data_IF_690474764778
#
_entry.id   IF_690474764778
#
_cell.length_a   1.000
_cell.length_b   1.000
_cell.length_c   1.000
_cell.angle_alpha   90.00
_cell.angle_beta   90.00
_cell.angle_gamma   90.00
#
_symmetry.space_group_name_H-M   'P 1'
#
loop_
_entity.id
_entity.type
_entity.pdbx_description
1 polymer ?
#
# COMPACT_ATOMS: atom_id res chain seq x y z
N UNK A 1 19.49 21.32 27.22
CA UNK A 1 19.20 20.55 27.06
C UNK A 1 17.64 20.79 26.26
N UNK A 2 18.25 19.94 24.46
CA UNK A 2 16.91 20.34 23.54
C UNK A 2 15.71 18.68 24.01
N UNK A 3 14.57 19.95 24.69
CA UNK A 3 12.90 18.77 25.05
C UNK A 3 12.70 18.28 23.61
N UNK A 4 12.90 17.20 23.87
CA UNK A 4 12.32 16.37 22.39
C UNK A 4 10.53 16.91 22.43
N UNK A 5 10.46 17.56 21.29
CA UNK A 5 8.87 17.93 20.74
C UNK A 5 8.00 16.91 21.30
N UNK A 6 7.93 16.00 20.39
CA UNK A 6 7.55 14.92 20.68
C UNK A 6 7.76 13.21 21.36
N UNK A 7 7.18 12.84 22.27
CA UNK A 7 7.00 11.64 22.73
C UNK A 7 6.51 11.33 23.92
N UNK A 8 6.30 10.41 23.92
CA UNK A 8 5.47 9.15 25.21
C UNK A 8 6.49 9.27 25.93
N UNK A 9 5.93 9.00 27.66
CA UNK A 9 6.45 8.61 28.67
C UNK A 9 5.63 7.63 29.44
N UNK A 10 6.28 6.70 30.28
CA UNK A 10 5.23 5.62 31.01
C UNK A 10 5.59 5.98 32.27
N UNK A 11 4.22 5.83 32.80
CA UNK A 11 4.44 6.15 34.99
C UNK A 11 3.35 5.08 35.16
N UNK A 12 3.70 4.29 35.74
CA UNK A 12 2.70 2.62 36.01
C UNK A 12 1.82 2.79 34.80
N UNK A 13 0.59 2.69 35.05
CA UNK A 13 -1.00 2.73 33.88
C UNK A 13 -1.15 3.74 32.52
N UNK A 14 0.15 4.77 33.29
CA UNK A 14 -0.59 6.09 32.14
C UNK A 14 0.50 6.16 31.32
N UNK A 15 0.14 6.58 30.58
CA UNK A 15 1.11 7.17 28.99
C UNK A 15 1.28 8.79 29.11
N UNK A 16 1.63 9.49 29.12
CA UNK A 16 2.27 10.33 29.32
C UNK A 16 2.48 11.12 27.92
N UNK A 17 2.30 12.22 26.82
CA UNK A 17 2.21 12.50 25.53
C UNK A 17 2.44 13.43 25.99
N UNK A 18 3.61 14.16 25.38
CA UNK A 18 4.67 15.63 25.76
C UNK A 18 4.42 15.95 23.83
N UNK A 19 3.60 16.85 23.46
CA UNK A 19 3.48 17.78 22.36
C UNK A 19 3.96 18.95 22.24
N UNK A 20 4.83 19.64 22.17
CA UNK A 20 5.07 21.26 21.85
C UNK A 20 4.73 21.82 23.33
N UNK A 21 5.78 20.84 24.14
CA UNK A 21 5.81 21.44 25.50
C UNK A 21 4.98 21.45 26.29
N UNK A 22 3.83 20.87 26.25
CA UNK A 22 2.12 20.50 26.90
C UNK A 22 2.43 19.19 27.20
N UNK A 23 2.13 18.23 28.38
CA UNK A 23 2.07 17.31 28.46
C UNK A 23 0.73 16.62 28.93
N UNK A 24 0.10 15.62 28.23
CA UNK A 24 -1.31 14.81 29.18
C UNK A 24 -1.45 13.55 29.31
N UNK A 25 -1.38 13.48 30.45
CA UNK A 25 -1.60 11.96 31.02
C UNK A 25 -3.06 11.13 30.50
N UNK A 26 -2.93 10.02 30.03
CA UNK A 26 -3.80 9.33 29.77
C UNK A 26 -3.62 7.69 30.05
N UNK A 27 -5.01 7.07 30.40
CA UNK A 27 -4.51 5.91 30.72
C UNK A 27 -4.03 4.63 29.23
N UNK A 28 -2.87 3.77 29.53
CA UNK A 28 -2.56 3.30 28.54
C UNK A 28 -3.75 2.29 27.80
N UNK A 29 -4.45 2.03 28.55
CA UNK A 29 -6.13 1.32 27.46
C UNK A 29 -6.47 1.95 26.37
N UNK A 30 -6.55 3.45 26.02
CA UNK A 30 -6.93 4.07 25.41
C UNK A 30 -5.89 4.22 24.17
N UNK A 31 -4.73 3.81 24.27
CA UNK A 31 -3.87 3.69 23.19
C UNK A 31 -3.81 2.21 22.43
N UNK A 32 -3.98 1.18 23.63
CA UNK A 32 -4.52 0.03 23.57
C UNK A 32 -5.45 -0.13 22.72
N UNK A 33 -6.55 0.30 22.74
CA UNK A 33 -7.89 0.50 22.21
C UNK A 33 -7.73 0.66 20.59
N UNK A 34 -6.90 2.33 20.94
CA UNK A 34 -6.72 2.82 19.90
C UNK A 34 -6.64 1.85 18.69
N UNK A 35 -5.67 1.07 19.07
CA UNK A 35 -4.80 0.48 18.10
C UNK A 35 -5.11 -1.22 17.44
N UNK A 36 -6.31 -1.44 18.77
CA UNK A 36 -7.24 -2.40 18.32
C UNK A 36 -8.28 -2.52 17.14
N UNK A 37 -8.63 -0.79 17.39
CA UNK A 37 -9.77 -0.52 16.80
C UNK A 37 -9.52 -0.08 15.27
N UNK A 38 -8.20 0.96 15.31
CA UNK A 38 -7.33 1.11 13.88
C UNK A 38 -6.28 0.13 13.11
N UNK A 39 -6.01 -0.98 13.75
CA UNK A 39 -4.84 -1.15 12.81
C UNK A 39 -3.81 -0.52 12.62
N UNK A 40 -3.98 0.35 12.90
CA UNK A 40 -2.91 1.62 12.05
C UNK A 40 -2.09 2.74 12.87
N UNK A 41 -0.99 2.32 13.60
CA UNK A 41 -0.11 3.43 13.98
C UNK A 41 -0.15 4.82 13.60
N UNK A 42 -0.49 5.13 11.93
CA UNK A 42 -0.77 6.66 11.86
C UNK A 42 -2.06 7.08 12.32
N UNK A 43 -2.53 5.99 12.71
CA UNK A 43 -4.07 6.46 13.26
C UNK A 43 -3.74 6.99 14.79
N UNK A 44 -3.26 5.85 15.24
CA UNK A 44 -2.37 6.35 16.85
C UNK A 44 -1.77 7.51 16.96
N UNK A 45 -0.93 7.39 15.97
CA UNK A 45 0.09 8.82 16.16
C UNK A 45 -0.70 10.06 16.02
N UNK A 46 -1.84 10.21 15.40
CA UNK A 46 -2.50 11.62 15.67
C UNK A 46 -2.93 11.67 16.95
N UNK A 47 -3.12 11.35 18.44
CA UNK A 47 -3.66 11.22 19.01
C UNK A 47 -1.83 11.36 20.20
N UNK A 48 -1.48 10.06 20.19
CA UNK A 48 -0.21 9.88 20.94
C UNK A 48 0.85 10.03 19.98
N UNK A 49 1.32 11.53 20.11
CA UNK A 49 2.58 12.11 19.34
C UNK A 49 3.97 11.87 19.76
N UNK A 50 4.42 10.90 19.32
CA UNK A 50 5.75 10.46 19.43
C UNK A 50 5.89 9.87 18.06
N UNK A 51 7.68 9.65 18.17
CA UNK A 51 8.13 8.81 17.03
C UNK A 51 7.87 7.41 17.43
N UNK A 52 7.99 6.58 16.22
CA UNK A 52 7.17 4.98 15.49
C UNK A 52 8.34 4.06 16.36
N UNK A 53 9.37 4.81 16.96
CA UNK A 53 10.03 3.39 17.76
C UNK A 53 9.52 3.68 19.56
N UNK A 54 9.35 4.69 19.86
CA UNK A 54 8.87 4.85 20.83
C UNK A 54 7.52 4.29 20.88
N UNK A 55 6.38 4.79 20.16
CA UNK A 55 4.90 4.09 19.67
C UNK A 55 5.27 3.03 19.91
N UNK A 56 5.79 2.03 19.00
CA UNK A 56 5.97 0.03 19.43
C UNK A 56 6.54 -0.11 20.41
N UNK A 57 7.53 0.80 21.21
CA UNK A 57 8.24 0.29 22.22
C UNK A 57 7.22 0.50 23.51
N UNK A 58 6.41 1.73 23.47
CA UNK A 58 5.04 1.87 24.32
C UNK A 58 4.08 0.65 24.11
N UNK A 59 3.53 0.34 23.36
CA UNK A 59 2.61 -0.85 22.71
C UNK A 59 2.90 -1.83 23.19
N UNK A 60 4.49 -2.58 23.02
CA UNK A 60 5.01 -3.26 23.60
C UNK A 60 5.20 -3.56 24.95
N UNK A 61 5.21 -2.49 25.37
CA UNK A 61 5.15 -2.59 27.15
C UNK A 61 3.94 -2.85 27.64
N UNK A 62 3.14 -2.20 27.29
CA UNK A 62 1.81 -2.70 27.36
C UNK A 62 1.11 -4.06 27.40
N UNK A 63 1.69 -4.81 26.12
CA UNK A 63 1.54 -6.30 26.03
C UNK A 63 0.51 -6.30 24.89
N UNK A 64 1.03 -4.76 24.00
CA UNK A 64 0.33 -5.23 22.55
C UNK A 64 1.77 -5.71 21.94
N UNK A 65 1.78 -6.64 20.99
CA UNK A 65 2.56 -6.83 19.85
C UNK A 65 2.65 -6.88 18.66
N UNK A 66 2.76 -5.99 17.81
CA UNK A 66 3.28 -4.89 16.92
C UNK A 66 3.29 -6.04 15.45
N UNK A 67 4.10 -6.11 15.86
CA UNK A 67 4.97 -7.64 14.84
C UNK A 67 3.48 -8.90 14.76
N UNK A 68 2.86 -9.57 15.70
CA UNK A 68 1.68 -10.17 15.62
C UNK A 68 0.51 -9.53 14.87
N UNK A 69 0.59 -8.27 14.99
CA UNK A 69 -0.27 -7.56 13.78
C UNK A 69 0.00 -7.21 12.38
N UNK A 70 1.25 -7.10 12.12
CA UNK A 70 1.84 -7.10 10.70
C UNK A 70 1.91 -8.73 10.18
N UNK A 71 1.98 -9.47 11.09
CA UNK A 71 1.96 -11.14 10.38
C UNK A 71 0.27 -11.33 10.24
N UNK A 72 -0.82 -11.00 11.08
CA UNK A 72 -1.99 -11.17 10.58
C UNK A 72 -2.28 -10.27 9.15
N UNK A 73 -2.30 -8.93 9.27
CA UNK A 73 -2.50 -7.90 8.24
C UNK A 73 -1.37 -8.54 6.56
N UNK A 74 -0.34 -9.45 7.02
CA UNK A 74 0.51 -10.16 5.94
C UNK A 74 -0.65 -11.52 5.14
N UNK A 75 -1.24 -12.22 6.23
CA UNK A 75 -1.97 -13.21 6.12
C UNK A 75 -3.14 -13.15 5.30
N UNK A 76 -3.49 -11.84 5.77
CA UNK A 76 -4.86 -10.98 4.68
C UNK A 76 -4.38 -10.47 3.25
N UNK A 77 -3.16 -10.77 3.19
CA UNK A 77 -2.50 -10.19 1.79
C UNK A 77 -2.59 -9.08 1.53
N UNK A 78 -2.21 -7.82 2.53
CA UNK A 78 -1.78 -6.32 2.48
C UNK A 78 -0.23 -6.48 1.64
N UNK A 79 -0.47 -5.45 0.51
CA UNK A 79 0.70 -4.79 -0.07
C UNK A 79 1.61 -4.13 1.03
N UNK A 80 3.02 -4.45 0.76
CA UNK A 80 4.36 -3.68 1.50
C UNK A 80 3.95 -1.99 1.29
N UNK A 81 3.50 -1.51 0.62
CA UNK A 81 3.31 -0.21 0.27
C UNK A 81 1.58 0.11 0.46
N UNK A 82 0.90 -0.68 1.02
CA UNK A 82 -0.60 -0.63 1.78
C UNK A 82 -0.05 0.04 3.14
N UNK A 83 0.60 -1.32 3.93
CA UNK A 83 0.67 -1.29 5.51
C UNK A 83 1.55 -0.14 5.34
N UNK A 84 2.80 0.18 4.40
CA UNK A 84 4.18 1.30 4.66
C UNK A 84 2.62 2.44 4.68
N UNK A 85 1.73 2.97 3.94
CA UNK A 85 0.72 3.74 4.04
C UNK A 85 0.10 3.80 5.12
N UNK A 86 -0.46 2.66 5.80
CA UNK A 86 -1.35 2.44 6.82
C UNK A 86 -0.45 2.62 8.03
N UNK A 87 0.66 2.39 7.93
CA UNK A 87 1.26 2.97 9.20
C UNK A 87 2.63 4.00 9.05
N UNK A 88 1.98 5.07 8.46
CA UNK A 88 3.09 5.99 8.00
C UNK A 88 4.73 5.36 8.03
N UNK A 89 4.67 4.46 7.69
CA UNK A 89 6.49 3.90 8.11
C UNK A 89 7.10 3.77 5.93
N UNK A 90 8.49 3.36 6.32
CA UNK A 90 9.56 3.25 4.81
C UNK A 90 8.73 2.02 4.57
N UNK A 91 8.96 1.70 3.05
CA UNK A 91 8.35 0.54 2.92
C UNK A 91 9.32 -0.23 2.47
N UNK A 92 10.71 -0.07 2.10
CA UNK A 92 11.40 -0.81 2.70
C UNK A 92 11.51 -1.58 4.71
N UNK A 93 10.90 -1.09 5.54
CA UNK A 93 10.78 -1.59 6.57
C UNK A 93 9.95 -2.20 7.21
N UNK A 94 8.78 -2.17 5.97
CA UNK A 94 7.79 -3.50 6.08
C UNK A 94 8.61 -4.39 5.23
N UNK A 95 9.16 -4.14 4.44
CA UNK A 95 9.48 -5.83 3.44
C UNK A 95 10.60 -6.20 4.21
N UNK A 96 11.77 -5.39 5.20
CA UNK A 96 12.50 -5.92 6.08
C UNK A 96 11.37 -6.58 7.20
N UNK A 97 10.49 -6.08 7.86
CA UNK A 97 9.95 -6.78 8.79
C UNK A 97 8.98 -8.05 8.09
N UNK A 98 8.21 -8.00 6.70
CA UNK A 98 7.79 -9.26 6.18
C UNK A 98 8.80 -10.13 5.92
N UNK A 99 10.03 -10.50 5.63
CA UNK A 99 10.98 -11.53 5.47
C UNK A 99 11.66 -11.48 6.89
N UNK A 100 11.96 -10.80 7.84
CA UNK A 100 12.00 -11.28 9.38
C UNK A 100 11.03 -11.87 10.05
N UNK A 101 9.43 -12.12 9.52
CA UNK A 101 8.55 -13.09 10.07
C UNK A 101 7.75 -13.85 9.26
N UNK A 102 9.11 -14.35 8.34
CA UNK A 102 9.15 -16.03 7.25
C UNK A 102 7.79 -15.25 6.96
N UNK A 103 7.55 -14.29 6.17
CA UNK A 103 6.70 -14.34 4.81
C UNK A 103 7.61 -13.94 3.36
N UNK A 104 7.12 -14.37 2.09
CA UNK A 104 8.00 -14.26 1.11
C UNK A 104 7.40 -12.86 0.70
N UNK A 105 8.94 -12.14 -0.18
CA UNK A 105 8.79 -10.95 -0.52
C UNK A 105 8.45 -10.36 -1.70
N UNK A 106 7.79 -11.62 -2.58
CA UNK A 106 7.04 -11.41 -3.45
C UNK A 106 5.97 -10.42 -3.73
N UNK A 107 6.12 -9.89 -4.31
CA UNK A 107 5.22 -8.14 -4.58
C UNK A 107 3.29 -9.50 -4.46
N UNK A 108 2.41 -8.92 -4.04
CA UNK A 108 1.39 -9.41 -3.77
C UNK A 108 0.64 -9.60 -5.60
N UNK A 109 0.98 -10.74 -6.38
CA UNK A 109 -0.45 -12.08 -6.67
C UNK A 109 -0.09 -13.14 -6.11
N UNK A 110 -0.57 -14.11 -5.65
CA UNK A 110 -0.61 -15.42 -6.24
C UNK A 110 -0.14 -15.79 -7.41
N UNK A 111 0.47 -15.92 -7.70
CA UNK A 111 1.16 -15.88 -9.51
C UNK A 111 -0.24 -17.14 -10.01
N UNK A 112 -1.36 -16.68 -10.23
CA UNK A 112 -2.64 -17.69 -10.65
C UNK A 112 -1.79 -18.78 -11.82
N UNK A 113 -1.18 -19.36 -11.77
CA UNK A 113 -0.37 -20.39 -12.77
C UNK A 113 -1.28 -21.07 -13.92
N UNK A 114 -1.44 -20.13 -14.91
CA UNK A 114 -1.72 -20.42 -15.92
C UNK A 114 -1.16 -21.22 -16.63
N UNK A 115 -1.28 -22.54 -17.02
CA UNK A 115 -0.51 -23.36 -18.07
C UNK A 115 -0.76 -22.72 -19.53
N UNK A 116 0.41 -22.99 -19.88
CA UNK A 116 0.50 -22.53 -21.77
C UNK A 116 -0.65 -23.05 -22.10
N UNK A 117 -1.32 -24.01 -22.11
CA UNK A 117 -2.27 -24.47 -22.70
C UNK A 117 -3.72 -23.92 -22.54
N UNK A 118 -3.79 -23.55 -21.26
CA UNK A 118 -4.95 -22.63 -21.07
C UNK A 118 -4.44 -21.10 -21.69
N UNK A 119 -3.68 -20.66 -21.75
CA UNK A 119 -3.23 -19.20 -22.34
C UNK A 119 -3.38 -19.16 -23.78
N UNK A 120 -3.24 -20.36 -24.53
CA UNK A 120 -3.47 -20.62 -25.79
C UNK A 120 -4.81 -20.56 -25.70
N UNK A 121 -5.08 -21.36 -25.44
CA UNK A 121 -6.87 -21.56 -25.58
C UNK A 121 -8.12 -20.38 -25.22
N UNK A 122 -7.50 -19.42 -24.76
CA UNK A 122 -7.90 -17.77 -24.08
C UNK A 122 -7.86 -17.03 -25.05
N UNK A 123 -6.55 -16.91 -26.13
CA UNK A 123 -5.97 -16.51 -27.42
C UNK A 123 -7.18 -16.73 -28.43
N UNK A 124 -6.82 -18.06 -28.89
CA UNK A 124 -7.73 -18.31 -29.97
C UNK A 124 -9.31 -18.59 -29.09
N UNK A 125 -9.85 -18.37 -28.46
CA UNK A 125 -11.59 -18.32 -28.53
C UNK A 125 -11.93 -16.93 -28.16
N UNK A 126 -10.90 -15.82 -27.70
CA UNK A 126 -10.95 -14.27 -27.94
C UNK A 126 -10.65 -13.72 -29.24
N UNK A 127 -9.54 -14.71 -30.08
CA UNK A 127 -9.12 -13.70 -31.62
C UNK A 127 -8.34 -12.61 -31.22
N UNK A 128 -8.20 -12.47 -29.75
CA UNK A 128 -7.24 -10.51 -29.33
C UNK A 128 -6.81 -10.33 -27.94
N UNK A 129 -6.06 -10.25 -27.78
CA UNK A 129 -5.04 -10.06 -26.12
C UNK A 129 -5.35 -9.74 -25.21
N UNK A 130 -6.65 -8.73 -26.04
CA UNK A 130 -7.64 -7.48 -24.91
C UNK A 130 -8.46 -8.82 -24.78
N UNK A 131 -9.19 -9.36 -25.66
CA UNK A 131 -10.36 -10.20 -25.06
C UNK A 131 -9.81 -11.44 -23.94
N UNK A 132 -8.89 -12.13 -24.41
CA UNK A 132 -7.91 -13.11 -23.82
C UNK A 132 -8.07 -13.00 -22.51
N UNK A 133 -7.37 -11.45 -22.65
CA UNK A 133 -7.26 -11.41 -20.90
C UNK A 133 -7.98 -10.92 -20.41
N UNK A 134 -8.89 -10.62 -21.06
CA UNK A 134 -10.56 -10.26 -19.80
C UNK A 134 -11.17 -11.96 -19.53
N UNK A 135 -11.08 -12.95 -20.50
CA UNK A 135 -11.12 -14.13 -20.08
C UNK A 135 -10.38 -14.42 -18.72
N UNK A 136 -9.61 -13.94 -18.94
CA UNK A 136 -8.84 -14.83 -17.68
C UNK A 136 -8.29 -14.03 -16.37
N UNK A 137 -9.16 -12.60 -16.41
CA UNK A 137 -8.84 -11.60 -14.94
C UNK A 137 -8.15 -11.31 -14.96
N UNK A 138 -7.12 -10.88 -16.07
CA UNK A 138 -5.73 -10.57 -15.96
C UNK A 138 -5.36 -9.21 -16.80
N UNK A 139 -5.03 -8.82 -16.69
CA UNK A 139 -4.21 -7.33 -17.50
C UNK A 139 -3.93 -7.61 -19.02
N UNK A 140 -3.84 -6.95 -19.95
CA UNK A 140 -3.66 -7.18 -21.38
C UNK A 140 -1.91 -7.25 -21.29
N UNK A 141 -1.34 -6.69 -20.69
CA UNK A 141 0.49 -6.71 -20.14
C UNK A 141 0.99 -7.94 -20.09
N UNK A 142 -0.01 -8.35 -19.05
CA UNK A 142 0.23 -9.95 -18.39
C UNK A 142 -0.08 -11.36 -19.43
N UNK A 143 -1.35 -10.93 -19.74
CA UNK A 143 -1.50 -12.05 -20.83
C UNK A 143 -0.41 -12.01 -22.17
N UNK A 144 0.18 -11.08 -22.60
CA UNK A 144 0.63 -10.35 -23.44
C UNK A 144 2.08 -11.93 -23.18
N UNK A 145 2.55 -11.30 -22.13
CA UNK A 145 3.80 -12.05 -21.60
C UNK A 145 3.55 -13.23 -21.49
N UNK A 146 2.61 -14.14 -21.19
CA UNK A 146 2.44 -15.31 -20.83
C UNK A 146 1.99 -16.06 -22.03
N UNK A 147 1.37 -15.77 -22.82
CA UNK A 147 1.21 -16.05 -24.41
C UNK A 147 2.87 -16.06 -24.88
N UNK A 148 3.83 -14.91 -24.97
CA UNK A 148 4.62 -15.50 -25.43
C UNK A 148 5.55 -16.38 -24.97
N UNK A 149 5.56 -16.35 -23.92
CA UNK A 149 6.15 -17.73 -22.73
C UNK A 149 5.51 -18.86 -24.22
N UNK A 150 3.84 -18.68 -24.02
CA UNK A 150 3.50 -19.83 -24.13
C UNK A 150 3.58 -20.79 -25.76
N UNK A 151 3.90 -19.27 -26.48
CA UNK A 151 4.10 -19.82 -27.62
C UNK A 151 6.11 -19.87 -28.66
N UNK A 152 6.37 -19.99 -27.71
CA UNK A 152 8.17 -20.66 -27.85
C UNK A 152 9.00 -19.40 -28.79
N UNK A 153 8.61 -18.24 -28.90
CA UNK A 153 9.24 -17.39 -29.58
C UNK A 153 8.57 -15.73 -29.62
N UNK A 154 10.40 -15.53 -29.03
CA UNK A 154 10.89 -13.91 -29.38
C UNK A 154 10.49 -12.62 -27.66
N UNK A 155 11.79 -12.35 -27.70
CA UNK A 155 12.04 -10.81 -26.79
C UNK A 155 10.90 -9.88 -27.43
N UNK A 156 10.74 -8.77 -26.72
CA UNK A 156 9.61 -7.92 -26.72
C UNK A 156 10.77 -6.80 -27.56
N UNK A 157 10.02 -6.78 -29.25
CA UNK A 157 9.93 -5.42 -29.78
C UNK A 157 9.54 -4.53 -29.02
N UNK A 158 9.65 -3.67 -28.60
CA UNK A 158 9.62 -2.51 -28.64
C UNK A 158 8.93 -1.26 -29.47
N UNK A 159 7.91 -1.59 -29.12
CA UNK A 159 7.09 -0.53 -30.38
C UNK A 159 6.06 0.26 -29.65
N UNK A 160 7.06 1.25 -29.78
CA UNK A 160 6.55 2.77 -29.63
C UNK A 160 6.47 3.05 -30.88
N UNK A 161 5.06 3.36 -31.37
CA UNK A 161 4.37 3.91 -31.88
C UNK A 161 2.96 4.76 -31.44
N UNK A 162 3.18 5.46 -31.04
CA UNK A 162 1.86 6.68 -30.71
C UNK A 162 1.04 7.19 -32.51
N UNK A 163 -0.01 7.02 -32.29
CA UNK A 163 -1.22 7.88 -32.53
C UNK A 163 -1.23 7.66 -34.36
N UNK A 164 -2.39 7.16 -34.57
CA UNK A 164 -3.20 7.60 -35.88
C UNK A 164 -4.43 7.55 -35.68
N UNK A 165 -5.34 8.10 -35.22
CA UNK A 165 -7.24 7.88 -35.34
C UNK A 165 -7.35 8.87 -37.12
N UNK A 166 -7.78 8.69 -37.69
CA UNK A 166 -9.45 9.10 -37.48
C UNK A 166 -10.61 7.97 -37.75
N UNK A 167 -11.69 8.15 -37.17
CA UNK A 167 -12.92 7.49 -37.15
C UNK A 167 -14.16 7.50 -35.88
N UNK A 168 -14.33 8.84 -35.62
CA UNK A 168 -15.51 8.97 -35.02
C UNK A 168 -16.73 8.26 -35.55
N UNK A 169 -17.37 8.22 -34.67
CA UNK A 169 -18.89 7.65 -35.68
C UNK A 169 -20.02 7.06 -34.73
N UNK A 170 -19.52 6.36 -33.34
CA UNK A 170 -20.66 5.53 -32.60
C UNK A 170 -20.98 5.62 -31.49
N UNK A 171 -20.20 6.70 -30.86
CA UNK A 171 -20.69 6.75 -29.13
C UNK A 171 -20.87 8.26 -28.66
N UNK A 172 -21.30 8.92 -29.41
CA UNK A 172 -21.53 10.28 -29.25
C UNK A 172 -22.89 9.94 -28.28
N UNK A 173 -23.62 9.26 -27.76
CA UNK A 173 -24.68 9.02 -27.19
C UNK A 173 -24.71 8.37 -25.43
N UNK A 174 -23.87 8.44 -25.19
CA UNK A 174 -22.88 7.59 -23.86
C UNK A 174 -22.65 8.59 -23.00
N UNK A 175 -22.26 9.44 -23.27
CA UNK A 175 -21.06 10.21 -22.48
C UNK A 175 -22.13 11.64 -21.49
N UNK A 176 -23.32 11.33 -21.86
CA UNK A 176 -24.74 12.95 -21.07
C UNK A 176 -24.82 11.73 -19.73
N UNK A 177 -24.69 10.91 -19.13
CA UNK A 177 -25.61 9.80 -18.23
C UNK A 177 -24.24 9.36 -16.80
N UNK A 178 -23.42 10.11 -16.67
CA UNK A 178 -22.08 9.73 -15.75
C UNK A 178 -21.47 11.21 -15.81
N UNK A 179 -21.76 11.98 -15.23
CA UNK A 179 -21.78 12.95 -14.24
C UNK A 179 -22.33 12.79 -13.49
N UNK A 180 -22.06 12.14 -12.08
CA UNK A 180 -22.32 12.16 -10.73
C UNK A 180 -21.30 11.40 -10.05
N UNK A 181 -20.95 12.04 -9.27
CA UNK A 181 -19.67 11.71 -7.89
C UNK A 181 -18.26 10.77 -8.13
N UNK A 182 -17.17 11.56 -7.13
CA UNK A 182 -15.85 10.74 -7.15
C UNK A 182 -14.99 12.10 -7.42
N UNK A 183 -14.45 13.17 -6.47
CA UNK A 183 -13.95 13.99 -6.30
C UNK A 183 -12.64 13.32 -6.06
N UNK A 184 -11.28 13.50 -7.05
CA UNK A 184 -10.33 13.08 -7.26
C UNK A 184 -9.18 14.09 -7.26
N UNK A 185 -9.01 14.18 -6.06
CA UNK A 185 -7.66 14.94 -6.03
C UNK A 185 -6.61 14.62 -5.88
N UNK A 186 -5.94 14.69 -7.49
CA UNK A 186 -4.51 14.61 -7.64
C UNK A 186 -3.83 15.25 -7.30
N UNK A 187 -2.78 15.08 -6.04
CA UNK A 187 -1.91 15.83 -5.89
C UNK A 187 -0.45 15.29 -6.54
N UNK A 188 0.19 16.84 -6.94
CA UNK A 188 1.22 17.04 -8.12
C UNK A 188 2.37 15.66 -7.42
N UNK A 189 3.33 15.75 -8.22
CA UNK A 189 5.12 15.18 -7.16
C UNK A 189 5.60 16.28 -6.34
N UNK A 190 4.94 17.23 -6.45
CA UNK A 190 6.09 18.69 -6.03
C UNK A 190 5.07 18.66 -4.77
N UNK A 191 4.05 18.45 -4.46
CA UNK A 191 3.25 18.60 -3.82
C UNK A 191 3.48 17.66 -2.31
N UNK A 192 4.04 16.11 -3.20
CA UNK A 192 4.59 14.91 -2.15
C UNK A 192 5.61 15.06 -1.48
N UNK A 193 6.20 15.97 -2.18
CA UNK A 193 8.01 16.30 -1.93
C UNK A 193 7.79 17.41 -0.57
N UNK A 194 7.35 18.58 -1.36
CA UNK A 194 7.02 19.26 0.34
C UNK A 194 6.32 18.94 1.52
N UNK A 195 5.56 18.05 1.31
CA UNK A 195 4.96 16.91 2.82
C UNK A 195 5.89 16.24 3.24
N UNK A 196 7.02 15.83 2.28
CA UNK A 196 8.27 14.73 2.82
C UNK A 196 9.23 15.35 3.75
N UNK A 197 10.00 16.74 2.65
CA UNK A 197 10.73 17.58 3.09
C UNK A 197 10.57 18.25 4.48
N UNK A 198 8.95 18.28 5.16
CA UNK A 198 8.29 19.39 6.28
C UNK A 198 9.05 19.14 7.29
N UNK A 199 9.46 17.46 7.92
CA UNK A 199 10.07 17.38 9.22
C UNK A 199 10.73 16.37 9.74
N UNK A 200 11.92 16.02 8.92
CA UNK A 200 12.78 15.04 8.66
C UNK A 200 13.98 15.82 9.14
N UNK A 201 14.60 16.43 9.89
CA UNK A 201 15.60 16.76 10.78
C UNK A 201 16.30 15.60 11.74
N UNK A 202 16.95 14.89 11.28
CA UNK A 202 17.47 14.02 12.51
C UNK A 202 17.87 14.67 13.82
N UNK A 203 17.95 14.21 14.93
CA UNK A 203 18.11 14.83 16.22
C UNK A 203 18.38 13.45 17.24
#
# INVERSE_FOLDING_TARGET
MADAKNYLAISGDTVFIFSDGAGQGVHHSELIDLMKRSRSLSEVRKRFAGSRTNLIKTLEHFGYDFDALLQSQFREGYRDTALAKLHRVDPKWIARKREALGFPNSPGRSRVEFSSEQVRIAYDAAGSFAGAARLMGINRQTFRRLYAQASGQMEPAYDDNIDQSPGNDRFAKARAATRRVGYKVCFSEDDLKKFYDDEWEES
#
